data_IF_583021569084
#
_entry.id   IF_583021569084
#
_cell.length_a   1.000
_cell.length_b   1.000
_cell.length_c   1.000
_cell.angle_alpha   90.00
_cell.angle_beta   90.00
_cell.angle_gamma   90.00
#
_symmetry.space_group_name_H-M   'P 1'
#
loop_
_entity.id
_entity.type
_entity.pdbx_description
1 polymer ?
#
# COMPACT_ATOMS: atom_id res chain seq x y z
N UNK A 1 7.71 24.08 68.44
CA UNK A 1 8.54 22.72 68.59
C UNK A 1 9.54 22.61 66.83
N UNK A 2 10.99 23.15 66.75
CA UNK A 2 11.59 22.39 65.74
C UNK A 2 11.38 21.50 65.59
N UNK A 3 10.73 20.72 64.80
CA UNK A 3 10.92 18.90 64.47
C UNK A 3 12.00 18.67 63.77
N UNK A 4 12.98 18.39 64.08
CA UNK A 4 14.17 17.93 63.00
C UNK A 4 13.65 16.84 62.06
N UNK A 5 14.10 16.84 60.88
CA UNK A 5 13.46 16.24 60.00
C UNK A 5 14.17 14.26 59.98
N UNK A 6 15.04 14.12 60.67
CA UNK A 6 15.78 12.81 61.22
C UNK A 6 15.10 12.59 62.53
N UNK A 7 14.25 12.81 63.05
CA UNK A 7 13.52 12.41 64.59
C UNK A 7 12.43 11.76 63.89
N UNK A 8 11.33 12.83 62.65
CA UNK A 8 10.40 12.34 62.07
C UNK A 8 10.84 11.11 61.10
N UNK A 9 11.70 10.50 60.38
CA UNK A 9 12.78 9.68 60.47
C UNK A 9 12.76 8.25 61.21
N UNK A 10 13.23 8.81 62.36
CA UNK A 10 13.06 7.40 63.31
C UNK A 10 11.98 7.34 63.92
N UNK A 11 11.20 8.41 63.96
CA UNK A 11 9.54 7.71 64.79
C UNK A 11 9.23 7.00 64.05
N UNK A 12 8.78 7.90 62.54
CA UNK A 12 7.61 6.98 61.25
C UNK A 12 9.17 5.35 60.64
N UNK A 13 9.93 5.19 61.26
CA UNK A 13 11.03 4.33 60.56
C UNK A 13 11.20 4.49 58.92
N UNK A 14 11.15 5.67 58.46
CA UNK A 14 11.07 5.64 56.89
C UNK A 14 12.75 6.07 57.05
N UNK A 15 13.06 6.17 55.67
CA UNK A 15 14.37 6.93 55.50
C UNK A 15 14.41 8.18 55.30
N UNK A 16 15.51 8.90 55.33
CA UNK A 16 15.48 10.64 55.90
C UNK A 16 15.59 11.07 54.17
N UNK A 17 15.79 10.35 53.25
CA UNK A 17 15.22 10.90 52.14
C UNK A 17 14.13 10.84 51.52
N UNK A 18 13.17 9.68 52.02
CA UNK A 18 11.40 10.04 52.09
C UNK A 18 10.88 10.73 52.67
N UNK A 19 11.42 11.05 53.82
CA UNK A 19 11.14 12.57 54.68
C UNK A 19 10.94 13.64 53.74
N UNK A 20 12.84 13.72 53.36
CA UNK A 20 12.63 14.93 52.65
C UNK A 20 11.74 15.35 51.31
N UNK A 21 11.98 14.04 50.37
CA UNK A 21 10.94 13.59 49.21
C UNK A 21 9.54 14.55 49.21
N UNK A 22 8.60 14.10 50.99
CA UNK A 22 7.59 14.31 51.27
C UNK A 22 7.61 15.58 51.50
N UNK A 23 8.11 16.21 52.37
CA UNK A 23 8.10 17.37 52.65
C UNK A 23 8.43 18.18 51.53
N UNK A 24 9.36 18.26 50.55
CA UNK A 24 9.29 18.64 49.32
C UNK A 24 8.24 18.58 48.62
N UNK A 25 7.51 17.76 48.56
CA UNK A 25 6.07 17.93 47.73
C UNK A 25 5.23 18.38 48.28
N UNK A 26 5.34 18.50 49.52
CA UNK A 26 4.30 19.47 50.49
C UNK A 26 4.30 20.92 50.39
N UNK A 27 5.79 21.41 50.46
CA UNK A 27 5.60 22.78 50.08
C UNK A 27 5.59 23.16 48.79
N UNK A 28 5.68 21.96 47.82
CA UNK A 28 5.50 22.10 46.34
C UNK A 28 3.91 22.12 45.85
N UNK A 29 3.05 21.05 46.36
CA UNK A 29 1.47 20.91 45.82
C UNK A 29 0.77 21.30 46.91
N UNK A 30 1.46 21.53 48.59
CA UNK A 30 0.32 21.43 49.67
C UNK A 30 -0.88 20.28 50.00
N UNK A 31 -0.59 19.45 49.33
CA UNK A 31 -0.93 18.19 49.16
C UNK A 31 -0.17 16.65 49.32
N UNK A 32 -0.29 16.28 50.34
CA UNK A 32 0.27 14.92 50.74
C UNK A 32 0.35 13.75 49.87
N UNK A 33 -1.52 13.73 49.18
CA UNK A 33 -2.21 12.56 48.01
C UNK A 33 -1.03 12.40 47.06
N UNK A 34 -0.98 11.34 47.07
CA UNK A 34 0.37 10.88 45.72
C UNK A 34 -0.75 10.80 44.34
N UNK A 35 -0.51 11.81 44.24
CA UNK A 35 -0.92 11.93 42.30
C UNK A 35 -0.26 10.94 41.28
N UNK A 36 -0.56 9.95 41.45
CA UNK A 36 0.00 9.15 40.62
C UNK A 36 -1.45 8.90 39.66
N UNK A 37 -1.70 9.28 38.86
CA UNK A 37 -2.57 8.69 37.70
C UNK A 37 -2.31 8.14 36.52
N UNK A 38 -2.36 7.15 36.94
CA UNK A 38 -2.67 5.95 35.42
C UNK A 38 -1.98 4.44 35.75
N UNK A 39 -2.14 3.88 34.91
CA UNK A 39 -1.58 2.47 34.76
C UNK A 39 0.33 2.60 34.66
N UNK A 40 0.57 2.20 35.34
CA UNK A 40 2.30 2.16 35.35
C UNK A 40 2.47 0.62 34.81
N UNK A 41 1.74 0.11 34.36
CA UNK A 41 1.94 -1.30 34.12
C UNK A 41 2.09 -1.39 32.34
N UNK A 42 2.30 -2.33 31.91
CA UNK A 42 2.79 -2.49 30.34
C UNK A 42 1.20 -2.65 29.84
N UNK A 43 1.13 -1.72 28.67
CA UNK A 43 -0.58 -0.92 28.01
C UNK A 43 -0.51 -2.59 27.81
N UNK A 44 -2.21 -3.00 27.43
CA UNK A 44 -2.82 -3.93 26.98
C UNK A 44 -2.90 -4.11 25.35
N UNK A 45 -2.32 -5.36 25.19
CA UNK A 45 -2.15 -5.42 23.29
C UNK A 45 -3.37 -5.61 22.80
N UNK A 46 -4.26 -5.95 23.95
CA UNK A 46 -5.64 -6.27 23.17
C UNK A 46 -6.82 -4.75 23.02
N UNK A 47 -7.41 -4.84 22.26
CA UNK A 47 -8.56 -3.48 22.38
C UNK A 47 -9.80 -4.22 23.30
N UNK A 48 -10.83 -3.50 23.78
CA UNK A 48 -12.01 -4.22 24.44
C UNK A 48 -12.71 -5.00 23.80
N UNK A 49 -12.65 -4.25 22.15
CA UNK A 49 -13.64 -4.67 21.59
C UNK A 49 -12.61 -6.47 20.84
N UNK A 50 -11.57 -6.36 20.91
CA UNK A 50 -10.60 -7.89 20.82
C UNK A 50 -11.37 -9.27 21.89
N UNK A 51 -11.36 -8.36 23.18
CA UNK A 51 -12.02 -9.34 24.06
C UNK A 51 -13.08 -9.60 24.02
N UNK A 52 -13.72 -8.78 23.53
CA UNK A 52 -15.64 -8.83 23.83
C UNK A 52 -15.77 -10.33 22.48
N UNK A 53 -14.66 -10.10 21.37
CA UNK A 53 -14.78 -11.22 20.38
C UNK A 53 -14.13 -12.41 21.12
N UNK A 54 -12.67 -12.38 21.75
CA UNK A 54 -12.38 -13.40 22.40
C UNK A 54 -13.76 -14.19 23.63
N UNK A 55 -13.79 -13.48 24.10
CA UNK A 55 -14.69 -13.91 25.77
C UNK A 55 -15.98 -14.60 24.72
N UNK A 56 -16.74 -14.16 23.44
CA UNK A 56 -17.58 -14.94 22.70
C UNK A 56 -17.60 -16.25 21.78
N UNK A 57 -16.22 -16.16 21.36
CA UNK A 57 -15.86 -17.45 20.50
C UNK A 57 -15.28 -18.26 21.48
N UNK A 58 -14.90 -17.83 22.65
CA UNK A 58 -14.32 -19.15 23.65
C UNK A 58 -15.66 -19.87 24.46
N UNK A 59 -16.60 -18.91 24.68
CA UNK A 59 -18.20 -19.24 25.17
C UNK A 59 -18.83 -20.16 24.02
N UNK A 60 -18.76 -20.29 22.86
CA UNK A 60 -19.22 -20.33 21.77
C UNK A 60 -18.38 -21.27 21.07
N UNK A 61 -17.03 -21.79 21.04
CA UNK A 61 -16.19 -22.47 21.13
C UNK A 61 -14.84 -23.24 21.92
N UNK A 62 -15.59 -23.73 23.06
CA UNK A 62 -14.68 -23.92 24.01
C UNK A 62 -13.07 -24.74 23.83
N UNK A 63 -13.29 -25.48 22.80
CA UNK A 63 -12.08 -26.01 22.31
C UNK A 63 -11.10 -25.25 20.89
N UNK A 64 -11.77 -24.26 20.82
CA UNK A 64 -10.72 -23.81 19.64
C UNK A 64 -9.52 -22.68 19.34
N UNK A 65 -8.64 -23.35 18.84
CA UNK A 65 -7.24 -23.30 19.51
C UNK A 65 -7.17 -21.70 19.00
N UNK A 66 -5.84 -20.44 19.41
CA UNK A 66 -5.98 -19.08 19.67
C UNK A 66 -5.71 -18.58 18.11
N UNK A 67 -5.01 -19.52 17.05
CA UNK A 67 -4.41 -19.13 15.73
C UNK A 67 -6.19 -19.27 14.93
N UNK A 68 -7.28 -19.96 15.19
CA UNK A 68 -7.92 -19.71 14.57
C UNK A 68 -9.14 -18.57 15.05
N UNK A 69 -9.08 -18.30 15.51
CA UNK A 69 -10.13 -17.06 15.82
C UNK A 69 -9.89 -15.67 14.72
N UNK A 70 -8.78 -15.96 13.43
CA UNK A 70 -8.90 -14.79 12.66
C UNK A 70 -8.38 -15.51 11.67
N UNK A 71 -9.57 -15.53 10.30
CA UNK A 71 -8.94 -15.93 9.11
C UNK A 71 -7.48 -15.51 8.53
N UNK A 72 -6.80 -16.79 8.02
CA UNK A 72 -5.87 -16.34 7.39
C UNK A 72 -5.64 -16.05 6.05
N UNK A 73 -5.71 -14.42 5.72
CA UNK A 73 -6.23 -13.59 4.49
C UNK A 73 -4.73 -13.63 3.79
N UNK A 74 -3.89 -13.81 2.66
CA UNK A 74 -3.08 -13.06 1.85
C UNK A 74 -2.86 -12.10 1.87
N UNK A 75 -2.31 -11.56 2.36
CA UNK A 75 -1.09 -9.80 2.16
C UNK A 75 -1.76 -9.40 0.83
N UNK A 76 -2.66 -8.49 0.37
CA UNK A 76 -2.57 -8.02 -0.73
C UNK A 76 -0.95 -7.03 -1.06
N UNK A 77 -0.63 -7.54 -2.45
CA UNK A 77 0.95 -7.04 -3.15
C UNK A 77 0.62 -5.65 -3.72
N UNK A 78 0.85 -4.53 -2.77
CA UNK A 78 0.84 -2.91 -3.67
C UNK A 78 2.05 -2.54 -3.35
N UNK A 79 2.38 -1.44 -4.69
CA UNK A 79 3.59 -0.54 -4.70
C UNK A 79 3.55 0.27 -2.93
N UNK A 80 4.94 0.23 -3.06
CA UNK A 80 5.31 0.93 -2.00
C UNK A 80 5.03 2.63 -2.41
N UNK A 81 4.54 3.56 -1.76
CA UNK A 81 4.29 4.91 -2.65
C UNK A 81 4.51 5.56 -1.53
N UNK A 82 5.70 6.81 -1.97
CA UNK A 82 6.41 7.71 -1.20
C UNK A 82 5.00 8.96 -0.94
N UNK A 83 5.15 9.57 -0.26
CA UNK A 83 4.69 11.08 0.23
C UNK A 83 4.19 11.86 -0.66
N UNK A 84 5.33 12.48 -1.14
CA UNK A 84 4.96 13.34 -2.73
C UNK A 84 3.97 12.40 -3.70
N UNK A 85 4.36 10.72 -3.76
CA UNK A 85 3.49 10.05 -4.73
C UNK A 85 2.06 10.08 -4.76
N UNK A 86 1.68 10.29 -3.11
CA UNK A 86 0.60 10.05 -2.59
C UNK A 86 -0.63 11.41 -3.10
N UNK A 87 0.33 12.52 -2.72
CA UNK A 87 0.21 13.96 -2.68
C UNK A 87 -0.60 13.95 -4.72
N UNK A 88 0.74 13.56 -5.42
CA UNK A 88 0.17 14.01 -6.64
C UNK A 88 -0.29 12.96 -7.33
N UNK A 89 -1.19 11.60 -7.00
CA UNK A 89 -2.22 11.18 -7.21
C UNK A 89 -3.19 11.26 -6.89
N UNK A 90 -3.54 12.17 -4.97
CA UNK A 90 -4.79 12.65 -4.65
C UNK A 90 -4.93 13.85 -5.40
N UNK A 91 -4.52 14.78 -6.19
CA UNK A 91 -4.55 15.98 -6.72
C UNK A 91 -5.03 15.87 -7.85
N UNK A 92 -4.35 14.79 -8.92
CA UNK A 92 -5.32 14.10 -10.29
C UNK A 92 -6.12 13.44 -9.59
N UNK A 93 -6.42 12.51 -8.96
CA UNK A 93 -7.81 11.70 -8.57
C UNK A 93 -8.78 13.12 -8.37
N UNK A 94 -8.46 14.11 -7.46
CA UNK A 94 -9.35 14.97 -7.22
C UNK A 94 -9.67 16.16 -8.33
N UNK A 95 -9.07 16.55 -9.09
CA UNK A 95 -9.48 17.02 -10.35
C UNK A 95 -10.37 16.43 -11.14
N UNK A 96 -10.37 15.11 -11.56
CA UNK A 96 -11.04 14.47 -12.20
C UNK A 96 -12.23 13.73 -11.65
N UNK A 97 -12.24 13.96 -10.44
CA UNK A 97 -13.26 13.42 -9.34
C UNK A 97 -14.97 13.83 -10.32
N UNK A 98 -14.98 14.76 -11.20
CA UNK A 98 -16.30 15.21 -11.51
C UNK A 98 -16.31 14.80 -12.68
N UNK A 99 -15.66 13.87 -13.68
CA UNK A 99 -15.68 13.67 -15.03
C UNK A 99 -16.37 12.12 -15.01
N UNK A 100 -17.69 12.92 -16.06
CA UNK A 100 -18.50 11.72 -16.57
C UNK A 100 -18.38 10.73 -17.39
N UNK A 101 -19.34 9.74 -18.03
CA UNK A 101 -18.62 9.07 -19.30
C UNK A 101 -18.66 9.46 -20.21
N UNK A 102 -18.99 10.71 -20.65
CA UNK A 102 -18.75 11.55 -22.00
C UNK A 102 -17.29 12.06 -21.95
N UNK A 103 -17.12 12.10 -20.43
CA UNK A 103 -15.37 12.63 -20.88
C UNK A 103 -14.37 12.01 -21.18
N UNK A 104 -14.83 10.37 -20.45
CA UNK A 104 -14.29 9.54 -20.48
C UNK A 104 -14.19 8.82 -22.30
N UNK A 105 -14.79 9.32 -22.19
CA UNK A 105 -15.38 8.58 -24.35
C UNK A 105 -14.39 9.65 -25.42
N UNK A 106 -13.82 10.50 -24.60
CA UNK A 106 -12.74 11.62 -25.42
C UNK A 106 -11.34 10.99 -24.78
N UNK A 107 -11.07 9.84 -24.02
CA UNK A 107 -9.85 9.50 -23.52
C UNK A 107 -9.13 8.20 -24.23
N UNK A 108 -8.05 8.53 -24.92
CA UNK A 108 -7.31 7.56 -25.58
C UNK A 108 -6.53 6.80 -24.53
N UNK A 109 -6.36 6.09 -23.87
CA UNK A 109 -5.28 5.29 -23.15
C UNK A 109 -4.12 4.55 -24.13
N UNK A 110 -2.94 4.34 -23.10
CA UNK A 110 -1.99 3.87 -23.99
C UNK A 110 -0.81 3.05 -23.00
N UNK A 111 -0.60 1.80 -23.10
CA UNK A 111 0.52 1.81 -22.20
C UNK A 111 1.31 0.80 -23.26
N UNK A 112 2.71 0.65 -22.37
CA UNK A 112 3.67 -0.48 -23.30
C UNK A 112 3.25 -2.31 -21.93
N UNK A 113 3.37 -2.91 -22.17
CA UNK A 113 3.11 -4.57 -21.96
C UNK A 113 4.51 -5.21 -22.18
N UNK A 114 4.77 -5.81 -21.27
CA UNK A 114 5.84 -7.19 -21.49
C UNK A 114 5.06 -8.41 -22.01
N UNK A 115 5.17 -9.12 -23.08
CA UNK A 115 4.22 -10.40 -23.21
C UNK A 115 5.86 -11.77 -22.78
N UNK A 116 5.46 -12.36 -22.45
CA UNK A 116 6.74 -13.30 -22.02
C UNK A 116 5.89 -15.02 -22.77
N UNK A 117 6.97 -14.83 -23.31
CA UNK A 117 6.57 -16.83 -24.39
C UNK A 117 6.43 -17.50 -23.59
N UNK A 118 7.28 -17.57 -22.01
CA UNK A 118 6.82 -19.10 -21.22
C UNK A 118 6.23 -18.00 -20.11
N UNK A 119 5.31 -18.96 -19.45
CA UNK A 119 4.11 -18.91 -18.65
C UNK A 119 4.64 -18.69 -17.53
N UNK A 120 4.46 -17.62 -16.40
CA UNK A 120 5.29 -17.32 -15.29
C UNK A 120 3.93 -17.72 -14.34
N UNK A 121 3.43 -19.27 -14.15
CA UNK A 121 2.80 -19.46 -13.32
C UNK A 121 2.53 -20.23 -12.46
N UNK A 122 2.41 -20.18 -11.31
CA UNK A 122 2.55 -21.13 -9.82
C UNK A 122 1.77 -22.52 -10.34
N UNK A 123 2.51 -23.53 -10.73
CA UNK A 123 1.57 -24.65 -10.90
C UNK A 123 1.69 -25.33 -8.88
N UNK A 124 0.54 -25.58 -9.09
CA UNK A 124 0.44 -27.10 -7.98
C UNK A 124 0.76 -28.25 -8.18
N UNK A 125 1.72 -28.94 -7.42
CA UNK A 125 2.52 -30.24 -7.62
C UNK A 125 2.00 -31.27 -6.56
N UNK A 126 1.50 -32.17 -6.26
CA UNK A 126 0.86 -33.18 -5.74
C UNK A 126 2.51 -34.07 -5.54
N UNK A 127 2.49 -34.17 -4.15
CA UNK A 127 3.76 -35.34 -3.73
C UNK A 127 3.34 -36.18 -2.86
N UNK A 128 3.58 -37.56 -2.85
CA UNK A 128 3.70 -38.30 -1.53
C UNK A 128 4.62 -37.56 -0.09
N UNK A 129 4.05 -38.08 1.12
CA UNK A 129 4.82 -37.99 1.92
C UNK A 129 6.59 -38.84 2.16
N UNK A 130 7.42 -37.83 2.30
CA UNK A 130 9.15 -38.69 2.44
C UNK A 130 9.34 -38.89 0.72
N UNK A 131 8.88 -38.55 -0.17
CA UNK A 131 9.11 -38.79 -1.74
C UNK A 131 10.19 -37.67 -1.84
N UNK A 132 10.82 -38.35 -2.83
CA UNK A 132 11.77 -37.34 -3.23
C UNK A 132 11.13 -36.40 -4.14
N UNK A 133 12.24 -35.18 -4.00
CA UNK A 133 11.51 -34.37 -5.75
C UNK A 133 12.07 -34.96 -6.95
N UNK A 134 11.49 -35.65 -7.70
CA UNK A 134 11.68 -35.90 -8.91
C UNK A 134 11.30 -34.75 -10.36
N UNK A 135 11.91 -35.14 -11.27
CA UNK A 135 11.67 -33.93 -12.20
C UNK A 135 10.61 -33.47 -12.68
N UNK A 136 9.62 -33.58 -13.02
CA UNK A 136 8.24 -33.89 -12.47
C UNK A 136 7.66 -33.11 -10.91
N UNK A 137 8.22 -32.71 -10.28
CA UNK A 137 8.16 -32.20 -9.09
C UNK A 137 8.62 -31.18 -9.25
N UNK A 138 9.39 -30.42 -10.32
CA UNK A 138 10.23 -29.23 -10.47
C UNK A 138 9.64 -28.56 -11.84
N UNK A 139 9.52 -27.10 -11.39
CA UNK A 139 8.96 -26.31 -11.97
C UNK A 139 10.17 -25.52 -12.67
N UNK A 140 10.96 -25.60 -13.73
CA UNK A 140 12.26 -25.33 -14.24
C UNK A 140 12.09 -23.84 -14.81
N UNK A 141 12.53 -22.66 -14.12
CA UNK A 141 11.99 -21.53 -14.80
C UNK A 141 13.71 -21.19 -15.28
N UNK A 142 13.89 -20.45 -16.62
CA UNK A 142 15.27 -19.81 -16.87
C UNK A 142 15.21 -18.54 -16.68
N UNK A 143 16.76 -18.20 -16.40
CA UNK A 143 16.98 -16.88 -15.58
C UNK A 143 16.43 -15.54 -16.43
N UNK A 144 16.33 -15.94 -17.77
CA UNK A 144 16.07 -14.46 -18.88
C UNK A 144 14.96 -15.22 -19.77
N UNK A 145 14.23 -14.85 -19.30
CA UNK A 145 12.50 -15.82 -20.12
C UNK A 145 13.00 -14.81 -21.12
N UNK A 146 12.08 -14.87 -22.56
CA UNK A 146 12.33 -14.27 -24.02
C UNK A 146 10.67 -13.72 -23.82
N UNK A 147 10.61 -12.34 -23.72
CA UNK A 147 10.36 -11.47 -23.63
C UNK A 147 9.81 -10.44 -25.41
N UNK A 148 8.83 -9.94 -25.19
CA UNK A 148 8.41 -9.10 -26.34
C UNK A 148 7.85 -7.93 -25.76
N UNK A 149 7.70 -6.92 -26.36
CA UNK A 149 7.21 -5.63 -25.38
C UNK A 149 6.36 -4.90 -27.34
N UNK A 150 4.90 -4.61 -26.13
CA UNK A 150 4.13 -4.31 -27.18
C UNK A 150 3.74 -2.75 -26.55
N UNK A 151 3.41 -1.91 -27.62
CA UNK A 151 2.35 -0.64 -27.64
C UNK A 151 1.33 -0.71 -28.31
N UNK A 152 0.13 -0.39 -27.16
CA UNK A 152 -1.50 -1.11 -27.39
C UNK A 152 -1.71 0.51 -27.08
N UNK A 153 -3.12 1.02 -27.61
CA UNK A 153 -3.70 2.03 -27.21
C UNK A 153 -5.44 1.06 -26.94
N UNK A 154 -6.00 1.65 -26.42
CA UNK A 154 -7.76 1.74 -26.53
C UNK A 154 -8.42 2.93 -26.08
N UNK A 155 -9.69 2.69 -26.81
CA UNK A 155 -10.53 3.91 -26.23
C UNK A 155 -12.09 3.12 -25.34
N UNK A 156 -13.22 4.07 -25.15
CA UNK A 156 -14.19 3.84 -24.97
C UNK A 156 -14.81 3.13 -26.08
N UNK A 157 -14.54 3.17 -27.61
CA UNK A 157 -15.58 2.51 -28.56
C UNK A 157 -15.04 1.37 -28.91
N UNK A 158 -13.37 0.77 -28.16
CA UNK A 158 -12.48 -0.19 -29.05
C UNK A 158 -11.30 0.01 -28.55
N UNK A 159 -10.66 -1.38 -29.26
CA UNK A 159 -8.88 -1.40 -28.81
C UNK A 159 -8.56 -0.66 -30.04
N UNK A 160 -7.60 0.16 -29.85
CA UNK A 160 -6.78 0.53 -30.97
C UNK A 160 -5.38 -0.34 -31.74
N UNK A 161 -4.65 0.09 -32.47
CA UNK A 161 -3.66 -0.67 -32.56
C UNK A 161 -2.64 -1.34 -31.93
N UNK A 162 -1.81 -2.48 -32.06
CA UNK A 162 -1.33 -3.52 -30.97
C UNK A 162 0.30 -3.42 -31.87
N UNK A 163 0.90 -2.77 -31.67
CA UNK A 163 2.65 -2.40 -31.79
C UNK A 163 3.30 -3.63 -31.91
N UNK A 164 4.49 -3.92 -32.18
CA UNK A 164 5.22 -4.78 -31.43
C UNK A 164 6.49 -4.11 -31.89
N UNK A 165 7.19 -3.77 -30.37
CA UNK A 165 8.45 -3.09 -30.28
C UNK A 165 9.48 -3.72 -30.84
N UNK A 166 10.42 -3.59 -31.67
CA UNK A 166 11.65 -4.27 -31.84
C UNK A 166 13.01 -3.20 -30.97
N UNK A 167 13.88 -4.44 -29.80
CA UNK A 167 15.08 -3.89 -29.28
C UNK A 167 14.31 -2.85 -28.00
N UNK A 168 15.11 -2.43 -27.40
CA UNK A 168 14.88 -1.50 -26.41
C UNK A 168 14.39 0.17 -26.37
N UNK A 169 13.40 0.85 -26.32
CA UNK A 169 12.48 1.49 -26.65
C UNK A 169 13.64 3.16 -25.96
N UNK A 170 13.91 3.77 -26.84
CA UNK A 170 14.14 5.20 -26.82
C UNK A 170 13.46 6.31 -26.90
N UNK A 171 13.78 7.44 -26.15
CA UNK A 171 12.68 8.40 -26.44
C UNK A 171 12.10 8.76 -27.72
N UNK A 172 13.03 9.06 -28.49
CA UNK A 172 13.22 9.60 -29.55
C UNK A 172 12.11 8.08 -30.59
N UNK A 173 12.13 7.12 -30.05
CA UNK A 173 11.18 5.96 -31.42
C UNK A 173 10.43 6.04 -30.56
N UNK A 174 10.00 6.22 -29.48
CA UNK A 174 8.54 6.32 -28.72
C UNK A 174 7.99 8.06 -29.44
N UNK A 175 8.54 8.71 -29.74
CA UNK A 175 7.69 9.77 -30.28
C UNK A 175 7.62 9.66 -31.72
N UNK A 176 8.54 8.77 -32.36
CA UNK A 176 8.00 8.30 -33.80
C UNK A 176 6.65 7.55 -33.93
N UNK A 177 6.59 6.75 -32.76
CA UNK A 177 5.30 5.50 -32.90
C UNK A 177 4.60 6.36 -32.50
N UNK A 178 4.00 7.03 -31.60
CA UNK A 178 3.40 8.08 -31.31
C UNK A 178 2.49 8.72 -32.54
N UNK A 179 3.44 9.50 -32.69
CA UNK A 179 3.27 10.36 -34.12
C UNK A 179 2.29 9.06 -35.54
N UNK A 180 3.17 8.52 -35.23
CA UNK A 180 2.69 7.34 -37.21
C UNK A 180 1.59 6.73 -36.36
N UNK A 181 1.36 5.60 -35.05
CA UNK A 181 0.33 5.82 -34.36
C UNK A 181 -0.95 6.27 -34.23
N UNK A 182 -1.02 7.47 -34.13
CA UNK A 182 -1.63 8.60 -33.54
C UNK A 182 -2.45 8.99 -34.83
N UNK A 183 -1.80 9.45 -35.68
CA UNK A 183 -1.85 9.61 -37.21
C UNK A 183 -3.04 8.25 -37.89
N UNK A 184 -2.49 7.36 -38.09
CA UNK A 184 -3.11 6.46 -38.34
C UNK A 184 -4.43 6.09 -37.30
N UNK A 185 -4.74 6.38 -36.29
CA UNK A 185 -6.09 5.76 -35.58
C UNK A 185 -6.75 7.36 -35.47
N UNK A 186 -6.31 8.32 -35.49
CA UNK A 186 -6.88 9.44 -35.87
C UNK A 186 -7.78 9.79 -37.34
N UNK A 187 -7.12 8.76 -38.71
CA UNK A 187 -7.55 9.90 -39.95
C UNK A 187 -8.37 8.08 -39.99
N UNK A 188 -8.58 6.88 -39.28
CA UNK A 188 -9.24 5.82 -39.38
C UNK A 188 -10.57 6.01 -38.72
N UNK A 189 -11.24 7.21 -37.74
CA UNK A 189 -11.89 6.84 -37.24
C UNK A 189 -12.65 8.46 -37.01
N UNK A 190 -13.53 8.41 -37.76
CA UNK A 190 -15.02 9.15 -37.20
C UNK A 190 -15.33 8.60 -35.98
N UNK A 191 -15.04 7.76 -35.54
CA UNK A 191 -15.05 7.04 -34.16
C UNK A 191 -14.20 7.20 -33.05
N UNK A 192 -13.15 7.82 -33.28
CA UNK A 192 -12.26 8.05 -31.86
C UNK A 192 -11.96 9.66 -32.40
N UNK A 193 -12.75 10.44 -31.09
CA UNK A 193 -12.34 11.97 -30.73
C UNK A 193 -11.90 12.51 -29.41
N UNK A 194 -10.33 11.76 -29.92
CA UNK A 194 -9.89 11.84 -28.16
C UNK A 194 -10.05 13.39 -28.43
N UNK A 195 -10.03 14.04 -27.11
CA UNK A 195 -9.53 15.44 -26.94
C UNK A 195 -7.99 15.60 -26.19
N UNK A 196 -7.79 14.21 -25.13
CA UNK A 196 -6.55 13.93 -24.45
C UNK A 196 -6.10 12.94 -24.77
N UNK A 197 -5.16 12.49 -24.46
CA UNK A 197 -4.50 11.05 -24.16
C UNK A 197 -3.83 10.86 -22.97
N UNK A 198 -3.91 10.16 -22.50
CA UNK A 198 -3.30 9.65 -20.92
C UNK A 198 -2.47 8.39 -21.46
N UNK A 199 -1.18 8.41 -20.77
CA UNK A 199 0.04 8.16 -20.67
C UNK A 199 0.64 8.09 -19.39
N UNK A 200 1.08 6.61 -18.97
CA UNK A 200 1.56 7.04 -17.12
C UNK A 200 3.17 7.47 -17.31
N UNK A 201 3.13 8.69 -16.08
CA UNK A 201 4.15 9.08 -15.80
C UNK A 201 4.85 9.59 -16.42
N UNK A 202 3.78 11.27 -16.94
CA UNK A 202 4.81 12.34 -17.24
C UNK A 202 3.79 13.06 -17.46
N UNK A 203 4.12 14.80 -16.52
CA UNK A 203 3.20 16.28 -16.52
C UNK A 203 3.39 16.53 -18.02
N UNK A 204 4.03 15.73 -18.94
CA UNK A 204 4.22 16.38 -20.37
C UNK A 204 2.89 16.56 -21.67
N UNK A 205 1.99 16.19 -21.13
CA UNK A 205 1.16 16.20 -22.10
C UNK A 205 0.00 17.56 -22.05
N UNK A 206 0.70 18.98 -21.74
CA UNK A 206 0.25 19.92 -21.85
C UNK A 206 0.12 20.61 -23.72
N UNK A 207 1.32 19.84 -23.91
CA UNK A 207 1.74 20.25 -25.66
C UNK A 207 0.92 19.57 -26.37
N UNK A 208 -0.14 18.27 -26.92
CA UNK A 208 -1.07 17.93 -27.88
C UNK A 208 -2.56 18.38 -28.09
N UNK A 209 -2.72 19.83 -27.46
CA UNK A 209 -3.78 20.72 -28.03
C UNK A 209 -3.39 21.83 -29.08
N UNK A 210 -1.86 21.84 -29.35
CA UNK A 210 -0.93 22.73 -30.16
C UNK A 210 -1.14 22.22 -31.77
N UNK A 211 -1.51 20.44 -31.57
CA UNK A 211 -1.09 20.07 -32.92
C UNK A 211 -2.37 19.58 -33.70
N UNK A 212 -3.97 19.77 -33.32
CA UNK A 212 -4.77 19.64 -33.96
C UNK A 212 -5.78 21.06 -33.91
N UNK A 213 -5.95 21.21 -35.78
CA UNK A 213 -6.35 22.36 -35.48
C UNK A 213 -7.98 22.41 -35.25
#
# INVERSE_FOLDING_TARGET
MNVIQRDIAKECKVSLGAVNKILKLNRDTGTIEVNRKGKCGRKRKTTPRDEAFIIRESKLNPRKKSQQQRQAVRPSKKQLLTVPMMKKRYVWAKKYATWIVVHCRKVLFSDESHFFVQEQRSCYVRKRVNEKFATAHIDQTVKHPLKKMFWGCFSYNGTGSLVAIEGMINSQKYKDLLVRTLEAELSFSTRLCPLSCVQDDDETFQGLTDIMP
#
